data_IF_806521847507
#
_entry.id   IF_806521847507
#
_cell.length_a   1.000
_cell.length_b   1.000
_cell.length_c   1.000
_cell.angle_alpha   90.00
_cell.angle_beta   90.00
_cell.angle_gamma   90.00
#
_symmetry.space_group_name_H-M   'P 1'
#
loop_
_entity.id
_entity.type
_entity.pdbx_description
1 polymer ?
#
# COMPACT_ATOMS: atom_id res chain seq x y z
N UNK A 1 20.79 -21.87 29.03
CA UNK A 1 19.92 -21.55 30.64
C UNK A 1 18.56 -22.46 30.05
N UNK A 2 18.11 -23.36 30.61
CA UNK A 2 16.78 -23.74 30.65
C UNK A 2 16.45 -24.28 32.45
N UNK A 3 15.62 -23.36 33.15
CA UNK A 3 15.52 -23.71 34.33
C UNK A 3 14.86 -24.44 34.64
N UNK A 4 15.15 -25.90 35.32
CA UNK A 4 14.30 -27.06 35.58
C UNK A 4 13.45 -26.84 36.66
N UNK A 5 11.51 -26.38 36.34
CA UNK A 5 11.42 -26.19 37.45
C UNK A 5 11.03 -27.66 37.71
N UNK A 6 11.45 -27.67 39.65
CA UNK A 6 11.54 -29.23 39.96
C UNK A 6 9.97 -29.07 40.90
N UNK A 7 9.48 -30.20 40.07
CA UNK A 7 8.26 -30.57 40.90
C UNK A 7 8.73 -31.30 42.74
N UNK A 8 8.69 -30.52 43.20
CA UNK A 8 8.73 -30.85 44.72
C UNK A 8 7.30 -30.76 45.21
N UNK A 9 7.09 -31.94 45.18
CA UNK A 9 5.79 -32.73 46.29
C UNK A 9 6.23 -31.67 47.72
N UNK A 10 4.88 -31.19 47.44
CA UNK A 10 4.40 -30.58 49.28
C UNK A 10 3.26 -31.96 49.41
N UNK A 11 3.97 -32.86 49.98
CA UNK A 11 3.28 -33.72 50.60
C UNK A 11 2.85 -33.10 52.25
N UNK A 12 1.56 -32.48 52.37
CA UNK A 12 0.91 -32.23 53.39
C UNK A 12 -0.08 -32.75 53.48
N UNK A 13 -0.01 -34.08 54.25
CA UNK A 13 -0.97 -35.11 54.81
C UNK A 13 -1.64 -34.10 55.86
N UNK A 14 -3.12 -33.83 55.08
CA UNK A 14 -3.87 -32.98 56.23
C UNK A 14 -5.08 -34.45 56.80
N UNK A 15 -4.56 -34.18 58.18
CA UNK A 15 -5.31 -35.31 59.31
C UNK A 15 -6.95 -35.16 58.98
N UNK A 16 -7.69 -36.24 58.68
CA UNK A 16 -8.87 -35.75 58.51
C UNK A 16 -9.46 -36.33 60.29
N UNK A 17 -9.59 -35.05 60.26
CA UNK A 17 -10.97 -34.81 61.40
C UNK A 17 -12.03 -34.95 61.17
N UNK A 18 -13.18 -36.37 61.31
CA UNK A 18 -14.25 -36.32 60.96
C UNK A 18 -15.15 -35.47 61.85
N UNK A 19 -16.48 -34.64 61.02
CA UNK A 19 -17.19 -33.80 61.76
C UNK A 19 -17.87 -32.72 60.72
N UNK A 20 -18.36 -33.41 59.60
CA UNK A 20 -20.05 -32.72 59.52
C UNK A 20 -20.00 -31.51 58.77
N UNK A 21 -18.61 -31.04 57.55
CA UNK A 21 -18.81 -30.02 56.81
C UNK A 21 -18.40 -29.34 55.41
N UNK A 22 -18.04 -31.16 55.44
CA UNK A 22 -17.05 -31.06 53.55
C UNK A 22 -17.96 -30.80 52.33
N UNK A 23 -19.33 -31.40 52.22
CA UNK A 23 -19.94 -31.26 51.70
C UNK A 23 -20.19 -29.26 50.96
N UNK A 24 -20.32 -28.51 51.88
CA UNK A 24 -20.94 -27.57 51.44
C UNK A 24 -19.16 -26.72 51.34
N UNK A 25 -18.35 -26.77 51.64
CA UNK A 25 -17.15 -26.18 51.13
C UNK A 25 -16.71 -26.74 50.09
N UNK A 26 -16.96 -27.76 49.40
CA UNK A 26 -16.50 -28.31 47.84
C UNK A 26 -17.60 -27.99 47.67
N UNK A 27 -18.67 -27.49 47.68
CA UNK A 27 -19.53 -26.51 46.83
C UNK A 27 -19.63 -25.48 46.72
N UNK A 28 -19.03 -24.58 47.62
CA UNK A 28 -18.75 -23.30 47.39
C UNK A 28 -17.17 -23.20 46.53
N UNK A 29 -16.45 -24.21 46.67
CA UNK A 29 -14.94 -24.15 46.08
C UNK A 29 -16.12 -24.39 44.44
N UNK A 30 -16.77 -25.68 44.32
CA UNK A 30 -17.18 -25.86 43.34
C UNK A 30 -17.82 -24.63 42.41
N UNK A 31 -18.39 -23.80 42.94
CA UNK A 31 -19.48 -22.49 43.16
C UNK A 31 -18.24 -21.40 42.38
N UNK A 32 -17.22 -20.82 43.18
CA UNK A 32 -16.03 -20.21 43.32
C UNK A 32 -15.55 -20.78 41.50
N UNK A 33 -15.37 -21.56 41.21
CA UNK A 33 -14.62 -22.12 40.00
C UNK A 33 -15.08 -22.06 38.84
N UNK A 34 -16.84 -22.19 38.77
CA UNK A 34 -17.47 -21.72 38.25
C UNK A 34 -17.63 -19.89 37.45
N UNK A 35 -18.20 -19.54 38.59
CA UNK A 35 -17.97 -18.38 38.77
C UNK A 35 -16.64 -17.65 37.84
N UNK A 36 -15.46 -17.85 38.53
CA UNK A 36 -13.97 -17.72 37.44
C UNK A 36 -14.12 -18.59 36.17
N UNK A 37 -14.71 -19.45 35.93
CA UNK A 37 -14.45 -19.57 34.80
C UNK A 37 -15.49 -18.89 33.76
N UNK A 38 -16.83 -18.84 34.33
CA UNK A 38 -17.29 -17.97 33.23
C UNK A 38 -16.97 -16.35 33.28
N UNK A 39 -16.55 -16.14 34.39
CA UNK A 39 -15.41 -14.73 34.39
C UNK A 39 -14.51 -14.62 32.96
N UNK A 40 -13.62 -15.66 33.29
CA UNK A 40 -12.78 -15.55 32.21
C UNK A 40 -13.01 -15.90 30.52
N UNK A 41 -14.00 -16.63 30.69
CA UNK A 41 -14.90 -16.41 29.05
C UNK A 41 -15.28 -15.18 28.79
N UNK A 42 -15.78 -14.67 29.75
CA UNK A 42 -16.56 -13.43 29.33
C UNK A 42 -15.15 -12.21 28.95
N UNK A 43 -14.53 -12.28 29.43
CA UNK A 43 -12.71 -11.42 29.77
C UNK A 43 -12.36 -11.56 28.04
N UNK A 44 -12.99 -13.59 28.06
CA UNK A 44 -12.06 -13.63 26.78
C UNK A 44 -12.69 -13.63 25.40
N UNK A 45 -13.99 -13.44 25.47
CA UNK A 45 -15.13 -12.84 24.45
C UNK A 45 -15.02 -11.41 24.29
N UNK A 46 -14.95 -10.91 25.69
CA UNK A 46 -14.55 -9.37 25.23
C UNK A 46 -13.61 -8.94 24.63
N UNK A 47 -12.08 -9.67 25.10
CA UNK A 47 -11.01 -9.35 24.06
C UNK A 47 -10.98 -9.99 22.62
N UNK A 48 -11.53 -10.98 22.29
CA UNK A 48 -11.61 -11.09 21.02
C UNK A 48 -12.81 -9.91 20.16
N UNK A 49 -14.23 -9.85 20.75
CA UNK A 49 -14.37 -8.81 20.16
C UNK A 49 -13.56 -7.28 20.15
N UNK A 50 -12.70 -6.88 20.72
CA UNK A 50 -12.04 -5.54 20.84
C UNK A 50 -11.16 -6.08 20.22
N UNK A 51 -10.33 -7.15 19.85
CA UNK A 51 -9.35 -7.57 19.21
C UNK A 51 -9.68 -7.50 17.49
N UNK A 52 -11.31 -7.80 17.07
CA UNK A 52 -11.95 -8.03 16.03
C UNK A 52 -12.40 -6.25 15.71
N UNK A 53 -12.50 -5.49 16.46
CA UNK A 53 -13.04 -3.98 16.03
C UNK A 53 -11.71 -3.28 16.38
N UNK A 54 -10.74 -3.81 16.67
CA UNK A 54 -9.23 -3.13 16.07
C UNK A 54 -8.74 -3.34 14.67
N UNK A 55 -9.17 -4.67 14.33
CA UNK A 55 -8.30 -5.16 12.91
C UNK A 55 -9.44 -4.51 12.01
N UNK A 56 -10.61 -4.60 12.13
CA UNK A 56 -11.44 -3.71 11.32
C UNK A 56 -11.41 -2.36 11.22
N UNK A 57 -11.12 -1.60 12.25
CA UNK A 57 -10.66 -0.25 12.43
C UNK A 57 -9.22 -0.12 11.73
N UNK A 58 -8.57 -0.44 11.41
CA UNK A 58 -7.01 -0.85 11.07
C UNK A 58 -6.98 -0.66 9.52
N UNK A 59 -8.24 -1.74 9.03
CA UNK A 59 -8.46 -2.07 7.71
C UNK A 59 -9.23 -0.95 7.37
N UNK A 60 -10.37 -0.26 8.06
CA UNK A 60 -11.05 0.59 7.47
C UNK A 60 -9.88 2.40 7.04
N UNK A 61 -8.86 2.36 8.16
CA UNK A 61 -8.31 3.56 8.08
C UNK A 61 -7.40 3.39 6.71
N UNK A 62 -6.86 1.81 6.61
CA UNK A 62 -5.94 1.96 5.62
C UNK A 62 -6.55 2.42 4.39
N UNK A 63 -8.15 1.61 4.13
CA UNK A 63 -8.38 1.72 3.36
C UNK A 63 -8.91 3.47 2.69
N UNK A 64 -9.27 4.63 4.13
CA UNK A 64 -9.68 5.16 3.80
C UNK A 64 -8.09 6.78 3.19
N UNK A 65 -7.10 6.57 3.72
CA UNK A 65 -5.47 6.56 3.20
C UNK A 65 -5.47 6.35 2.12
N UNK A 66 -5.66 4.95 1.38
CA UNK A 66 -5.15 4.33 0.14
C UNK A 66 -6.39 5.27 -0.88
N UNK A 67 -7.60 5.58 -0.53
CA UNK A 67 -8.71 6.39 -1.33
C UNK A 67 -8.13 7.42 -1.38
N UNK A 68 -7.89 8.54 -0.30
CA UNK A 68 -7.33 9.72 -0.87
C UNK A 68 -6.16 9.98 -1.20
N UNK A 69 -4.83 9.10 -1.07
CA UNK A 69 -4.11 8.99 -1.95
C UNK A 69 -3.74 9.13 -3.56
N UNK A 70 -4.76 8.04 -3.72
CA UNK A 70 -5.15 7.73 -4.69
C UNK A 70 -5.96 8.59 -5.83
N UNK A 71 -7.10 9.35 -5.07
CA UNK A 71 -8.01 10.53 -5.53
C UNK A 71 -6.77 11.79 -5.76
N UNK A 72 -6.09 11.89 -4.93
CA UNK A 72 -4.63 13.12 -5.16
C UNK A 72 -3.69 13.01 -6.19
N UNK A 73 -3.18 11.77 -6.26
CA UNK A 73 -2.48 11.42 -7.71
C UNK A 73 -3.22 11.37 -8.58
N UNK A 74 -4.01 11.03 -8.72
CA UNK A 74 -4.85 10.96 -10.08
C UNK A 74 -5.12 12.66 -10.35
N UNK A 75 -5.36 13.59 -9.42
CA UNK A 75 -5.85 14.98 -9.76
C UNK A 75 -4.82 15.18 -9.69
N UNK A 76 -3.22 15.08 -9.80
CA UNK A 76 -2.02 15.71 -9.55
C UNK A 76 -1.40 14.99 -11.18
N UNK A 77 -2.45 14.61 -12.14
CA UNK A 77 -1.57 14.25 -13.83
C UNK A 77 -0.87 12.94 -13.44
N UNK A 78 -0.65 12.34 -12.69
CA UNK A 78 -0.58 10.61 -12.40
C UNK A 78 1.31 10.38 -11.89
N UNK A 79 1.43 9.67 -11.06
CA UNK A 79 2.94 9.21 -10.66
C UNK A 79 3.12 7.75 -10.35
N UNK A 80 4.48 7.50 -10.82
CA UNK A 80 4.59 5.90 -10.20
C UNK A 80 4.19 6.01 -9.14
N UNK A 81 2.78 5.30 -8.69
CA UNK A 81 2.65 5.02 -7.31
C UNK A 81 2.98 4.30 -6.33
N UNK A 82 3.86 2.86 -7.14
CA UNK A 82 4.92 2.23 -6.47
C UNK A 82 5.83 2.62 -5.72
N UNK A 83 6.19 3.69 -6.14
CA UNK A 83 7.70 4.59 -5.85
C UNK A 83 7.62 5.83 -4.89
N UNK A 84 6.16 6.22 -4.69
CA UNK A 84 5.49 7.12 -3.98
C UNK A 84 5.09 6.73 -2.92
N UNK A 85 4.42 5.68 -2.73
CA UNK A 85 3.71 4.93 -1.76
C UNK A 85 4.17 4.97 -0.62
N UNK A 86 5.86 4.52 0.07
CA UNK A 86 6.09 4.51 1.19
C UNK A 86 6.56 6.06 1.75
N UNK A 87 6.70 6.85 1.32
CA UNK A 87 6.75 8.48 1.59
C UNK A 87 5.15 8.99 2.15
N UNK A 88 4.11 8.33 1.02
CA UNK A 88 2.78 9.16 1.74
C UNK A 88 2.07 8.19 2.75
N UNK A 89 2.44 6.98 2.76
CA UNK A 89 1.97 6.34 4.00
C UNK A 89 2.77 6.54 5.64
N UNK A 90 4.29 6.97 5.02
CA UNK A 90 4.70 7.18 6.33
C UNK A 90 4.03 9.27 6.79
N UNK A 91 3.60 9.75 5.51
CA UNK A 91 3.84 11.24 6.27
C UNK A 91 1.91 11.79 6.20
N UNK A 92 1.02 10.27 6.13
CA UNK A 92 -0.50 10.47 6.52
C UNK A 92 -0.96 9.47 7.46
N UNK A 93 -1.74 10.40 8.54
CA UNK A 93 -2.45 9.65 9.44
C UNK A 93 -4.11 9.43 9.36
N UNK A 94 -4.66 8.77 10.37
CA UNK A 94 -6.41 8.99 10.46
C UNK A 94 -6.18 9.92 11.88
N UNK A 95 -6.81 11.24 11.77
CA UNK A 95 -7.41 11.26 13.36
C UNK A 95 -8.89 11.39 13.65
N UNK A 96 -9.62 11.22 14.26
CA UNK A 96 -10.64 11.39 14.72
C UNK A 96 -11.29 13.16 15.29
N UNK A 97 -11.80 13.72 14.15
CA UNK A 97 -12.42 15.01 14.75
C UNK A 97 -13.62 14.91 14.25
N UNK A 98 -14.35 15.79 15.87
CA UNK A 98 -15.99 15.60 15.36
C UNK A 98 -16.78 14.38 15.80
N UNK A 99 -16.22 12.90 15.88
CA UNK A 99 -17.05 11.90 15.67
C UNK A 99 -16.55 11.66 13.99
N UNK A 100 -15.62 11.67 13.41
CA UNK A 100 -15.67 11.49 11.97
C UNK A 100 -14.20 11.37 12.14
N UNK A 101 -13.71 10.04 11.08
CA UNK A 101 -12.12 9.88 10.84
C UNK A 101 -11.86 10.46 9.76
N UNK A 102 -10.95 11.78 9.69
CA UNK A 102 -10.49 12.53 8.60
C UNK A 102 -8.85 12.13 8.82
N UNK A 103 -8.41 12.01 7.40
CA UNK A 103 -7.14 11.97 6.77
C UNK A 103 -6.55 13.61 6.77
N UNK A 104 -5.28 13.26 7.75
CA UNK A 104 -4.33 14.26 8.10
C UNK A 104 -2.99 13.97 7.68
N UNK A 105 -2.68 15.31 6.91
CA UNK A 105 -0.87 14.72 6.85
C UNK A 105 -0.34 15.17 8.30
N UNK A 106 1.27 14.08 8.38
CA UNK A 106 1.89 14.30 9.62
C UNK A 106 3.16 14.31 9.19
N UNK A 107 4.15 15.57 9.80
CA UNK A 107 5.25 15.13 9.90
C UNK A 107 6.25 14.31 10.59
N UNK A 108 7.29 14.47 10.50
CA UNK A 108 8.08 13.20 11.39
C UNK A 108 8.45 13.42 12.50
N UNK A 109 7.84 14.33 12.98
CA UNK A 109 7.37 14.30 15.00
C UNK A 109 5.82 14.17 14.88
N UNK A 110 5.05 13.45 14.15
CA UNK A 110 4.27 13.09 14.66
C UNK A 110 3.10 13.98 14.36
N UNK A 111 3.15 15.02 14.25
CA UNK A 111 2.37 16.59 14.45
C UNK A 111 1.60 16.39 13.41
N UNK A 112 0.64 17.18 13.14
CA UNK A 112 -0.45 17.38 12.11
C UNK A 112 0.72 18.94 11.15
N UNK A 113 0.89 18.79 10.26
CA UNK A 113 1.28 19.83 8.96
C UNK A 113 0.22 20.65 8.79
N UNK A 114 0.40 21.71 9.08
CA UNK A 114 -0.72 22.78 8.36
C UNK A 114 0.05 23.42 7.03
N UNK A 115 -0.62 23.39 6.41
CA UNK A 115 -0.57 24.03 4.70
C UNK A 115 -1.28 25.41 4.32
N UNK A 116 -1.67 25.39 3.66
CA UNK A 116 -1.44 27.53 3.32
C UNK A 116 -3.24 27.78 4.19
N UNK A 117 -3.99 27.19 4.48
CA UNK A 117 -5.84 26.82 4.40
C UNK A 117 -5.68 26.58 5.45
N UNK A 118 -5.09 25.58 6.71
CA UNK A 118 -5.42 24.78 7.39
C UNK A 118 -5.09 23.54 7.69
N UNK A 119 -5.05 22.37 7.95
CA UNK A 119 -4.52 21.37 8.28
C UNK A 119 -4.09 21.04 6.52
N UNK A 120 -2.90 20.37 6.84
CA UNK A 120 -2.37 20.25 5.17
C UNK A 120 -2.99 18.99 4.64
N UNK A 121 -3.27 19.34 3.05
CA UNK A 121 -3.88 17.86 2.61
C UNK A 121 -3.17 17.30 1.73
N UNK A 122 -3.49 16.39 1.48
CA UNK A 122 -2.53 15.43 0.64
C UNK A 122 -1.87 15.99 -0.91
N UNK A 123 -3.12 16.89 -1.48
CA UNK A 123 -2.82 17.52 -2.72
C UNK A 123 -1.69 18.47 -2.60
N UNK A 124 -1.20 19.08 -1.45
CA UNK A 124 -0.51 20.13 -0.90
C UNK A 124 0.60 18.93 -0.26
N UNK A 125 1.04 17.84 -0.17
CA UNK A 125 1.94 17.39 0.61
C UNK A 125 2.42 16.71 -0.69
N UNK A 126 1.51 16.50 -2.16
CA UNK A 126 1.93 15.75 -3.33
C UNK A 126 3.28 16.93 -4.27
N UNK A 127 2.68 18.21 -3.86
CA UNK A 127 3.09 19.36 -4.60
C UNK A 127 4.57 19.47 -4.15
N UNK A 128 4.57 19.76 -2.44
CA UNK A 128 5.89 19.44 -1.82
C UNK A 128 7.13 18.66 -2.08
N UNK A 129 6.18 17.25 -2.46
CA UNK A 129 7.04 16.26 -2.79
C UNK A 129 7.91 16.22 -4.54
N UNK A 130 6.96 16.92 -5.10
CA UNK A 130 7.24 17.71 -6.20
C UNK A 130 8.40 18.39 -6.48
N UNK A 131 8.14 19.12 -5.38
CA UNK A 131 9.20 19.96 -5.57
C UNK A 131 10.65 19.63 -4.88
N UNK A 132 10.62 18.48 -4.23
CA UNK A 132 12.09 17.51 -4.00
C UNK A 132 12.65 17.14 -5.24
N UNK A 133 14.23 17.44 -5.56
CA UNK A 133 15.19 17.53 -6.77
C UNK A 133 15.29 15.61 -6.63
N UNK A 134 14.95 14.98 -5.21
CA UNK A 134 15.56 13.42 -5.43
C UNK A 134 13.89 12.61 -5.41
N UNK A 135 12.94 13.36 -5.72
CA UNK A 135 11.77 12.49 -5.66
C UNK A 135 10.99 12.98 -7.25
N UNK A 136 11.44 14.41 -7.94
CA UNK A 136 10.63 14.78 -8.67
C UNK A 136 10.51 13.75 -9.81
N UNK A 137 11.89 12.55 -10.44
CA UNK A 137 11.53 11.47 -11.08
C UNK A 137 10.94 10.72 -11.41
N UNK A 138 9.95 10.59 -9.71
CA UNK A 138 8.58 9.65 -9.52
C UNK A 138 7.62 10.34 -10.22
N UNK A 139 7.47 11.71 -10.23
CA UNK A 139 6.66 12.11 -11.04
C UNK A 139 6.61 11.95 -12.54
N UNK A 140 7.63 11.90 -13.47
CA UNK A 140 7.60 12.07 -14.32
C UNK A 140 6.71 10.82 -15.14
N UNK A 141 5.53 10.82 -15.94
CA UNK A 141 4.79 9.70 -16.63
C UNK A 141 5.75 9.02 -17.35
N UNK A 142 5.96 7.71 -17.06
CA UNK A 142 6.71 6.90 -17.84
C UNK A 142 6.11 6.53 -19.28
N UNK A 143 7.79 7.92 -19.67
CA UNK A 143 8.45 7.94 -21.19
C UNK A 143 7.15 7.35 -22.14
N UNK A 144 6.63 7.84 -23.07
CA UNK A 144 5.59 7.53 -24.00
C UNK A 144 6.78 6.80 -24.39
N UNK A 145 6.90 5.75 -25.17
CA UNK A 145 7.80 4.67 -26.14
C UNK A 145 7.19 5.93 -27.20
N UNK A 146 8.86 6.13 -27.88
CA UNK A 146 8.98 7.10 -28.78
C UNK A 146 8.05 6.69 -30.35
N UNK A 147 7.12 7.09 -30.46
CA UNK A 147 6.12 6.92 -31.68
C UNK A 147 6.89 5.39 -32.86
N UNK A 148 6.68 4.69 -32.92
CA UNK A 148 7.42 3.74 -33.42
C UNK A 148 7.26 3.96 -34.97
N UNK A 149 9.43 4.46 -35.08
CA UNK A 149 9.12 4.53 -36.85
C UNK A 149 8.62 4.19 -37.58
N UNK A 150 8.10 5.13 -38.57
CA UNK A 150 7.07 4.88 -39.81
C UNK A 150 7.60 3.26 -40.39
N UNK A 151 6.79 2.03 -40.27
CA UNK A 151 6.86 1.27 -40.70
C UNK A 151 7.32 1.59 -42.16
N UNK A 152 8.11 1.23 -43.10
CA UNK A 152 8.11 1.46 -44.49
C UNK A 152 7.23 0.78 -44.82
N UNK A 153 6.83 1.02 -45.93
CA UNK A 153 5.34 0.57 -47.00
C UNK A 153 5.81 -0.60 -47.84
N UNK A 154 7.10 -0.37 -48.18
CA UNK A 154 7.85 -0.83 -49.22
C UNK A 154 9.47 -1.31 -48.81
N UNK A 155 9.87 -2.27 -49.17
CA UNK A 155 11.16 -2.80 -48.72
C UNK A 155 11.63 -3.22 -50.10
N UNK A 156 12.39 -2.72 -50.50
CA UNK A 156 13.43 -3.05 -51.74
C UNK A 156 14.79 -3.44 -51.37
N UNK A 157 15.49 -4.32 -51.95
CA UNK A 157 16.52 -4.83 -51.64
C UNK A 157 17.53 -3.90 -52.23
N UNK A 158 18.78 -3.69 -52.02
CA UNK A 158 19.83 -2.71 -52.71
C UNK A 158 19.80 -3.05 -54.59
N UNK A 159 20.04 -3.99 -55.02
CA UNK A 159 19.69 -4.38 -56.37
C UNK A 159 18.12 -3.95 -56.99
N UNK A 160 17.13 -4.06 -56.24
CA UNK A 160 15.91 -3.91 -56.87
C UNK A 160 15.54 -2.35 -56.71
N UNK A 161 16.07 -1.56 -55.93
CA UNK A 161 16.49 0.06 -55.70
C UNK A 161 16.86 0.45 -56.63
N UNK A 162 18.44 -0.03 -57.01
CA UNK A 162 19.43 0.21 -58.18
C UNK A 162 18.41 0.30 -59.73
N UNK A 163 18.03 -0.88 -60.07
CA UNK A 163 17.30 -1.51 -60.84
C UNK A 163 16.22 -0.51 -61.27
N UNK A 164 15.32 -0.13 -60.16
CA UNK A 164 14.01 0.87 -60.25
C UNK A 164 14.45 2.11 -60.63
N UNK A 165 15.45 2.56 -60.10
CA UNK A 165 16.10 4.24 -60.38
C UNK A 165 16.80 4.18 -61.56
N UNK A 166 17.45 3.37 -62.16
CA UNK A 166 18.04 3.18 -63.63
C UNK A 166 16.78 3.01 -64.73
N UNK A 167 15.59 2.03 -64.27
CA UNK A 167 14.62 2.33 -65.02
C UNK A 167 13.51 3.18 -65.02
N UNK A 168 13.25 4.21 -64.10
CA UNK A 168 12.95 5.32 -63.72
C UNK A 168 12.98 6.42 -64.56
N UNK A 169 12.04 7.21 -65.38
CA UNK A 169 11.91 8.46 -65.56
C UNK A 169 12.12 9.55 -64.61
N UNK A 170 12.51 10.65 -64.84
CA UNK A 170 13.02 12.17 -63.80
C UNK A 170 12.08 12.01 -62.65
N UNK A 171 11.20 12.34 -63.02
CA UNK A 171 9.56 12.52 -61.86
C UNK A 171 9.71 11.28 -60.86
N UNK A 172 9.88 9.96 -61.88
CA UNK A 172 9.42 8.55 -60.61
C UNK A 172 9.98 8.62 -59.72
N UNK A 173 12.12 8.74 -60.46
CA UNK A 173 12.95 9.20 -59.57
C UNK A 173 12.71 9.81 -58.34
N UNK A 174 12.19 11.18 -58.65
CA UNK A 174 12.37 12.12 -57.80
C UNK A 174 11.64 11.52 -56.66
N UNK A 175 10.42 11.16 -56.75
CA UNK A 175 9.35 10.56 -55.60
C UNK A 175 9.72 9.32 -55.10
N UNK A 176 10.68 8.79 -55.71
CA UNK A 176 11.30 7.29 -54.88
C UNK A 176 12.12 7.67 -54.24
N UNK A 177 12.81 8.55 -54.05
CA UNK A 177 13.77 9.25 -53.59
C UNK A 177 13.21 10.23 -52.14
N UNK A 178 12.31 10.69 -52.73
CA UNK A 178 11.23 11.36 -51.62
C UNK A 178 10.89 10.83 -50.65
N UNK A 179 10.19 9.56 -50.75
CA UNK A 179 9.64 8.15 -50.16
C UNK A 179 10.75 7.70 -49.23
N UNK A 180 11.39 6.96 -49.99
CA UNK A 180 13.25 6.80 -49.27
C UNK A 180 13.20 8.28 -48.25
N UNK A 181 13.69 8.75 -48.55
CA UNK A 181 13.65 9.84 -47.22
C UNK A 181 12.89 10.35 -46.30
N UNK A 182 11.43 9.64 -46.43
CA UNK A 182 10.29 10.12 -45.74
C UNK A 182 10.39 8.84 -44.96
N UNK A 183 11.23 7.71 -45.24
CA UNK A 183 11.08 6.14 -44.40
C UNK A 183 9.66 5.54 -44.84
N UNK A 184 9.25 5.84 -46.37
CA UNK A 184 8.33 5.01 -46.74
C UNK A 184 8.68 4.14 -47.58
N UNK A 185 10.34 3.98 -47.85
CA UNK A 185 10.46 2.87 -48.78
C UNK A 185 11.98 2.61 -47.71
N UNK A 186 12.22 1.13 -47.06
CA UNK A 186 13.35 0.79 -46.58
C UNK A 186 14.20 0.39 -47.44
N UNK A 187 15.32 0.21 -47.59
CA UNK A 187 16.56 -0.22 -48.85
C UNK A 187 17.22 -1.68 -47.90
N UNK A 188 17.15 -2.84 -48.03
CA UNK A 188 18.04 -3.42 -47.20
C UNK A 188 19.01 -4.28 -48.08
#
# INVERSE_FOLDING_TARGET
>A
MNDDISTSADEREVTAAEGGEGGDTTAIWAALHRERAARRSAEAEARKATEAADKYKTHFHKLLVDREIMDAVQSSGGANMRLLWPHLESSVTVVEEDGRDVVRVVGDDGQARWGVRGPMTVVELLHDLRGDPDLAGIFQPPRAAAPAAPKPTKTYSRREWQAALASADADTRAALMRDAAAGRIAVR
#
